data_IF_184423198145
#
_entry.id   IF_184423198145
#
_cell.length_a   1.000
_cell.length_b   1.000
_cell.length_c   1.000
_cell.angle_alpha   90.00
_cell.angle_beta   90.00
_cell.angle_gamma   90.00
#
_symmetry.space_group_name_H-M   'P 1'
#
loop_
_entity.id
_entity.type
_entity.pdbx_description
1 polymer ?
#
# COMPACT_ATOMS: atom_id res chain seq x y z
N UNK A 1 36.44 -11.73 9.34
CA UNK A 1 38.03 -11.21 10.08
C UNK A 1 37.20 -11.21 11.45
N UNK A 2 38.01 -11.92 12.73
CA UNK A 2 37.68 -11.81 13.85
C UNK A 2 38.86 -11.03 14.93
N UNK A 3 38.68 -9.73 15.23
CA UNK A 3 39.73 -8.75 15.59
C UNK A 3 39.27 -8.77 17.45
N UNK A 4 40.17 -9.17 18.27
CA UNK A 4 39.77 -8.96 19.70
C UNK A 4 39.46 -7.87 20.28
N UNK A 5 40.21 -6.64 20.05
CA UNK A 5 39.60 -5.44 20.63
C UNK A 5 39.38 -4.24 19.73
N UNK A 6 40.09 -3.64 18.70
CA UNK A 6 40.40 -2.64 17.90
C UNK A 6 40.79 -2.71 16.50
N UNK A 7 39.30 -2.66 15.93
CA UNK A 7 39.75 -2.45 14.21
C UNK A 7 39.81 -0.91 13.80
N UNK A 8 40.77 -0.43 13.25
CA UNK A 8 41.49 1.13 12.75
C UNK A 8 41.06 0.95 11.08
N UNK A 9 40.24 1.43 10.72
CA UNK A 9 40.08 1.49 8.74
C UNK A 9 40.89 2.99 8.42
N UNK A 10 41.63 3.07 8.19
CA UNK A 10 42.24 4.36 7.48
C UNK A 10 42.37 4.30 6.00
N UNK A 11 42.43 2.81 5.64
CA UNK A 11 42.91 2.33 3.96
C UNK A 11 41.42 1.43 3.55
N UNK A 12 41.52 0.37 2.40
CA UNK A 12 40.04 0.18 1.61
C UNK A 12 39.86 -1.18 2.22
N UNK A 13 39.38 -2.03 2.51
CA UNK A 13 38.69 -3.10 2.32
C UNK A 13 37.71 -3.68 1.87
N UNK A 14 38.09 -4.31 0.78
CA UNK A 14 37.58 -4.05 -0.65
C UNK A 14 36.79 -5.64 -0.80
N UNK A 15 35.65 -6.26 -0.92
CA UNK A 15 35.43 -7.45 -1.35
C UNK A 15 34.49 -6.56 -3.07
N UNK A 16 34.87 -5.98 -3.50
CA UNK A 16 34.38 -5.10 -4.91
C UNK A 16 34.07 -6.75 -5.79
N UNK A 17 32.80 -6.20 -6.93
CA UNK A 17 32.99 -7.01 -8.06
C UNK A 17 33.94 -6.48 -9.43
N UNK A 18 34.92 -7.19 -10.05
CA UNK A 18 35.66 -6.47 -11.30
C UNK A 18 34.59 -5.97 -12.66
N UNK A 19 35.01 -4.61 -13.17
CA UNK A 19 34.38 -4.41 -14.13
C UNK A 19 34.55 -5.29 -15.11
N UNK A 20 33.42 -4.73 -15.88
CA UNK A 20 33.11 -6.15 -17.19
C UNK A 20 33.47 -5.19 -18.20
N UNK A 21 33.40 -5.62 -19.74
CA UNK A 21 34.08 -4.99 -20.75
C UNK A 21 32.67 -4.68 -21.61
N UNK A 22 32.76 -4.11 -22.91
CA UNK A 22 31.14 -3.39 -23.58
C UNK A 22 30.57 -4.43 -23.42
N UNK A 23 30.68 -6.37 -23.75
CA UNK A 23 30.14 -7.07 -24.29
C UNK A 23 29.98 -8.41 -22.79
N UNK A 24 30.24 -7.72 -21.70
CA UNK A 24 30.34 -8.84 -20.58
C UNK A 24 29.24 -7.91 -19.30
N UNK A 25 28.61 -8.58 -18.61
CA UNK A 25 28.15 -7.58 -16.73
C UNK A 25 29.28 -7.45 -16.52
N UNK A 26 28.99 -6.87 -15.43
CA UNK A 26 29.92 -6.56 -13.87
C UNK A 26 29.96 -7.94 -13.03
N UNK A 27 31.27 -7.84 -12.63
CA UNK A 27 30.90 -8.59 -11.28
C UNK A 27 30.41 -8.76 -10.33
N UNK A 28 29.58 -9.45 -9.87
CA UNK A 28 29.02 -9.54 -8.02
C UNK A 28 29.82 -8.77 -7.61
N UNK A 29 29.83 -7.96 -5.79
CA UNK A 29 30.18 -7.69 -4.70
C UNK A 29 30.47 -9.29 -4.28
N UNK A 30 31.58 -9.06 -3.53
CA UNK A 30 31.45 -10.11 -2.20
C UNK A 30 30.98 -10.35 -1.55
N UNK A 31 31.50 -10.76 -0.19
CA UNK A 31 31.24 -10.81 1.33
C UNK A 31 32.22 -10.02 2.12
N UNK A 32 32.10 -9.37 3.12
CA UNK A 32 33.03 -8.82 4.19
C UNK A 32 32.17 -9.22 5.60
N UNK A 33 32.90 -10.20 6.33
CA UNK A 33 32.26 -9.91 7.61
C UNK A 33 33.10 -9.73 8.64
N UNK A 34 33.03 -8.61 10.01
CA UNK A 34 33.46 -8.40 10.36
C UNK A 34 33.54 -8.15 12.22
N UNK A 35 34.28 -8.77 13.15
CA UNK A 35 33.98 -9.38 14.69
C UNK A 35 34.70 -7.95 15.17
N UNK A 36 34.08 -7.23 15.98
CA UNK A 36 35.63 -6.60 16.75
C UNK A 36 34.89 -5.75 18.30
N UNK A 37 34.94 -5.46 18.85
CA UNK A 37 34.89 -4.90 19.73
C UNK A 37 34.53 -3.56 19.72
N UNK A 38 35.60 -2.64 18.86
CA UNK A 38 35.36 -1.86 18.69
C UNK A 38 36.21 -1.35 16.82
N UNK A 39 35.10 -0.57 16.54
CA UNK A 39 35.68 -0.06 15.10
C UNK A 39 36.11 1.79 14.94
N UNK A 40 37.01 2.77 14.29
CA UNK A 40 37.21 3.52 14.60
C UNK A 40 37.35 3.32 13.06
N UNK A 41 37.08 4.27 12.42
CA UNK A 41 36.69 5.00 10.66
C UNK A 41 37.41 5.63 10.50
N UNK A 42 39.01 6.17 10.54
CA UNK A 42 39.58 7.19 9.78
C UNK A 42 38.81 7.93 8.34
N UNK A 43 39.94 7.72 7.63
CA UNK A 43 39.13 8.26 6.42
C UNK A 43 39.17 6.95 5.25
N UNK A 44 39.55 5.57 5.81
CA UNK A 44 39.07 4.65 5.34
C UNK A 44 37.53 3.70 4.51
N UNK A 45 37.44 3.09 4.03
CA UNK A 45 36.31 2.47 3.62
C UNK A 45 36.33 1.11 3.87
N UNK A 46 34.63 0.82 3.67
CA UNK A 46 34.60 -0.80 3.47
C UNK A 46 33.65 -1.24 2.45
N UNK A 47 33.66 -1.76 1.59
CA UNK A 47 32.99 -1.81 0.09
C UNK A 47 32.74 -3.69 -0.39
N UNK A 48 31.83 -3.75 -0.24
CA UNK A 48 31.82 -5.18 -1.62
C UNK A 48 30.41 -4.20 -2.21
N UNK A 49 30.61 -3.50 -3.69
CA UNK A 49 29.89 -3.35 -4.76
C UNK A 49 29.89 -4.42 -5.84
N UNK A 50 29.00 -4.06 -6.52
CA UNK A 50 28.90 -4.82 -7.69
C UNK A 50 29.79 -4.13 -8.87
N UNK A 51 30.88 -4.65 -9.24
CA UNK A 51 31.55 -3.60 -10.91
C UNK A 51 30.40 -3.36 -11.74
N UNK A 52 31.10 -2.48 -12.58
CA UNK A 52 30.44 -1.76 -13.77
C UNK A 52 30.56 -2.75 -15.06
N UNK A 53 29.85 -2.45 -15.80
CA UNK A 53 29.33 -3.45 -16.88
C UNK A 53 28.70 -3.01 -17.77
N UNK A 54 28.19 -3.85 -19.11
CA UNK A 54 27.66 -4.09 -20.07
C UNK A 54 26.04 -3.96 -19.41
N UNK A 55 25.77 -4.83 -18.55
CA UNK A 55 24.84 -4.81 -17.42
C UNK A 55 25.90 -4.47 -16.06
N UNK A 56 25.05 -4.07 -15.01
CA UNK A 56 25.88 -4.04 -13.31
C UNK A 56 26.01 -5.10 -12.63
N UNK A 57 26.52 -5.50 -12.12
CA UNK A 57 27.40 -6.27 -11.09
C UNK A 57 26.39 -6.13 -10.19
N UNK A 58 25.98 -6.85 -9.63
CA UNK A 58 24.77 -7.32 -8.57
C UNK A 58 25.80 -6.45 -6.86
N UNK A 59 25.38 -5.91 -5.89
CA UNK A 59 26.06 -5.46 -4.55
C UNK A 59 25.85 -6.97 -3.97
N UNK A 60 27.36 -6.66 -2.97
CA UNK A 60 27.89 -8.01 -2.01
C UNK A 60 27.26 -7.48 -1.03
N UNK A 61 27.57 -8.52 0.68
CA UNK A 61 27.17 -8.17 1.82
C UNK A 61 27.80 -7.97 2.89
N UNK A 62 27.87 -7.00 3.37
CA UNK A 62 29.01 -6.49 4.83
C UNK A 62 28.19 -7.01 5.63
N UNK A 63 28.80 -7.79 6.95
CA UNK A 63 28.10 -8.00 8.19
C UNK A 63 29.03 -7.63 8.93
N UNK A 64 28.75 -6.74 10.35
CA UNK A 64 29.61 -6.03 11.09
C UNK A 64 28.79 -6.51 12.84
N UNK A 65 29.42 -6.70 13.31
CA UNK A 65 29.53 -7.15 15.06
C UNK A 65 30.34 -6.12 15.42
N UNK A 66 29.73 -5.16 15.93
CA UNK A 66 30.46 -4.13 16.44
C UNK A 66 29.87 -3.24 17.48
N UNK A 67 30.29 -3.74 18.84
CA UNK A 67 29.97 -3.67 20.34
C UNK A 67 29.90 -1.44 20.09
N UNK A 68 31.06 -1.28 20.06
CA UNK A 68 31.22 0.29 19.96
C UNK A 68 31.89 1.00 18.76
N UNK A 69 31.65 2.21 18.49
CA UNK A 69 31.28 3.09 17.13
C UNK A 69 31.79 3.84 17.73
N UNK A 70 33.23 4.45 17.06
CA UNK A 70 33.78 6.04 17.86
C UNK A 70 33.69 7.01 16.72
N UNK A 71 33.19 6.30 15.54
CA UNK A 71 32.54 7.86 14.11
C UNK A 71 31.78 5.99 13.39
N UNK A 72 31.13 7.46 12.30
CA UNK A 72 30.27 5.94 11.52
C UNK A 72 31.21 5.68 9.98
N UNK A 73 31.33 4.64 9.84
CA UNK A 73 32.11 3.64 9.04
C UNK A 73 31.38 4.19 7.60
N UNK A 74 31.99 4.37 6.75
CA UNK A 74 31.72 4.37 5.30
C UNK A 74 31.59 3.16 4.59
N UNK A 75 30.84 1.98 4.76
CA UNK A 75 30.05 1.11 4.61
C UNK A 75 29.60 1.15 2.72
N UNK A 76 30.03 0.69 1.80
CA UNK A 76 29.33 0.13 0.83
C UNK A 76 28.94 -1.09 0.05
N UNK A 77 27.59 -0.85 -0.22
CA UNK A 77 27.03 -2.01 -0.52
C UNK A 77 26.36 -2.42 -2.08
N UNK A 78 26.56 -0.99 -3.10
CA UNK A 78 25.18 -0.97 -3.71
C UNK A 78 25.79 -1.90 -5.49
N UNK A 79 25.06 -1.97 -6.13
CA UNK A 79 24.96 -2.52 -7.20
C UNK A 79 26.16 -1.35 -8.33
N UNK A 80 26.74 -2.25 -9.30
CA UNK A 80 27.27 -1.83 -10.10
C UNK A 80 26.58 -1.28 -11.13
N UNK A 81 27.43 0.26 -11.96
CA UNK A 81 26.58 0.65 -13.15
C UNK A 81 26.46 -0.02 -14.45
N UNK A 82 25.35 0.01 -15.22
CA UNK A 82 24.71 -0.40 -16.65
C UNK A 82 25.10 0.72 -17.13
N UNK A 83 25.76 -0.11 -18.70
CA UNK A 83 26.21 0.85 -19.83
C UNK A 83 25.13 0.75 -20.71
N UNK A 84 24.56 -0.50 -20.89
CA UNK A 84 23.86 -1.04 -21.96
C UNK A 84 22.28 -0.23 -21.24
N UNK A 85 21.68 -0.07 -20.19
CA UNK A 85 20.62 0.43 -19.90
C UNK A 85 20.90 1.36 -18.47
N UNK A 86 21.27 2.64 -19.07
CA UNK A 86 21.90 3.23 -17.23
C UNK A 86 20.63 3.38 -16.16
N UNK A 87 19.53 3.67 -16.35
CA UNK A 87 18.34 3.64 -15.78
C UNK A 87 18.50 2.17 -15.47
N UNK A 88 19.23 1.14 -15.18
CA UNK A 88 19.18 -0.48 -14.71
C UNK A 88 20.38 -0.69 -14.19
N UNK A 89 20.98 0.14 -12.67
CA UNK A 89 21.89 -0.53 -12.62
C UNK A 89 21.79 -2.47 -11.74
N UNK A 90 22.79 -2.90 -11.50
CA UNK A 90 23.14 -4.08 -10.49
C UNK A 90 22.00 -4.04 -9.52
N UNK A 91 21.49 -4.80 -8.49
CA UNK A 91 20.72 -4.80 -7.77
C UNK A 91 22.03 -4.46 -6.47
N UNK A 92 20.98 -3.61 -5.31
CA UNK A 92 21.49 -3.88 -4.21
C UNK A 92 21.85 -4.99 -3.25
N UNK A 93 23.34 -4.58 -2.51
CA UNK A 93 23.34 -5.78 -1.44
C UNK A 93 23.07 -5.11 0.11
N UNK A 94 23.42 -5.74 0.98
CA UNK A 94 23.13 -5.78 2.05
C UNK A 94 24.19 -5.21 2.93
N UNK A 95 23.94 -4.57 4.41
CA UNK A 95 24.57 -4.69 5.49
C UNK A 95 23.61 -4.97 6.53
N UNK A 96 24.36 -5.89 7.29
CA UNK A 96 23.95 -6.22 8.66
C UNK A 96 24.55 -5.94 9.76
N UNK A 97 23.90 -5.32 10.70
CA UNK A 97 24.45 -4.88 11.92
C UNK A 97 24.06 -5.85 13.14
N UNK A 98 24.93 -6.64 13.60
CA UNK A 98 25.02 -7.52 14.75
C UNK A 98 23.88 -6.78 15.98
N UNK A 99 24.72 -6.12 16.29
CA UNK A 99 23.74 -4.90 17.67
C UNK A 99 22.95 -4.53 17.94
N UNK A 100 22.75 -3.73 16.88
CA UNK A 100 21.35 -3.37 16.73
C UNK A 100 20.58 -4.17 16.19
N UNK A 101 21.29 -5.25 15.35
CA UNK A 101 19.99 -6.06 14.83
C UNK A 101 19.91 -5.40 13.81
N UNK A 102 20.24 -4.89 12.79
CA UNK A 102 19.62 -3.82 11.86
C UNK A 102 20.17 -4.22 10.04
N UNK A 103 19.03 -4.53 9.56
CA UNK A 103 19.34 -4.73 7.99
C UNK A 103 19.32 -3.75 7.22
N UNK A 104 20.43 -2.90 6.09
CA UNK A 104 20.07 -1.37 5.56
C UNK A 104 20.33 -2.16 4.03
N UNK A 105 19.55 -2.47 3.16
CA UNK A 105 19.05 -2.45 1.73
C UNK A 105 19.80 -0.83 0.73
N UNK A 106 20.85 -0.92 0.29
CA UNK A 106 20.98 0.72 -0.18
C UNK A 106 21.63 0.51 -1.45
N UNK A 107 21.35 1.16 -2.38
CA UNK A 107 21.61 1.16 -3.46
C UNK A 107 22.56 2.49 -4.21
N UNK A 108 22.63 3.29 -3.03
CA UNK A 108 23.53 4.66 -3.29
C UNK A 108 23.04 5.54 -4.46
N UNK A 109 21.16 5.59 -4.25
CA UNK A 109 20.68 6.42 -5.51
C UNK A 109 21.43 6.00 -7.23
N UNK A 110 21.57 4.77 -7.13
CA UNK A 110 21.46 3.87 -8.03
C UNK A 110 19.92 3.89 -8.98
N UNK A 111 19.10 3.83 -9.94
CA UNK A 111 18.38 2.99 -10.28
C UNK A 111 18.39 1.86 -10.76
N UNK A 112 17.93 0.82 -10.25
CA UNK A 112 17.27 -0.47 -10.60
C UNK A 112 15.76 -1.42 -10.55
N UNK A 113 15.89 -2.13 -11.69
CA UNK A 113 15.11 -3.08 -11.94
C UNK A 113 15.16 -3.95 -11.37
N UNK A 114 16.18 -4.51 -10.80
CA UNK A 114 16.64 -5.60 -10.13
C UNK A 114 16.54 -6.04 -9.21
N UNK A 115 15.93 -6.67 -7.94
CA UNK A 115 15.30 -6.71 -6.90
C UNK A 115 16.48 -7.33 -6.15
N UNK A 116 16.76 -6.91 -4.28
CA UNK A 116 17.86 -7.67 -3.74
C UNK A 116 16.56 -8.82 -3.28
N UNK A 117 17.06 -10.18 -3.10
CA UNK A 117 15.53 -11.26 -2.09
C UNK A 117 16.19 -11.30 -1.23
N UNK A 118 15.39 -11.20 -0.22
CA UNK A 118 14.45 -11.75 1.27
C UNK A 118 14.30 -13.00 1.02
N UNK A 119 14.66 -13.90 1.09
CA UNK A 119 14.40 -15.03 1.08
C UNK A 119 13.66 -15.57 2.48
N UNK A 120 14.68 -14.93 4.26
CA UNK A 120 14.48 -15.54 5.32
C UNK A 120 14.78 -14.37 6.09
N UNK A 121 13.31 -14.64 6.93
CA UNK A 121 13.04 -13.42 8.25
C UNK A 121 13.88 -14.01 9.46
N UNK A 122 14.83 -13.72 10.49
CA UNK A 122 14.77 -14.59 11.77
C UNK A 122 13.97 -15.02 12.17
N UNK A 123 13.74 -16.06 13.07
CA UNK A 123 12.41 -16.13 14.05
C UNK A 123 12.63 -15.54 15.52
N UNK A 124 14.11 -15.95 15.43
CA UNK A 124 14.88 -15.51 17.12
C UNK A 124 16.36 -15.26 16.42
N UNK A 125 16.86 -14.39 17.80
CA UNK A 125 16.17 -12.93 17.77
C UNK A 125 15.98 -12.43 16.51
N UNK A 126 14.51 -11.88 16.90
CA UNK A 126 14.10 -11.07 15.55
C UNK A 126 14.99 -9.45 14.78
N UNK A 127 14.96 -9.09 13.67
CA UNK A 127 15.98 -8.17 13.56
C UNK A 127 14.89 -6.84 14.58
N UNK A 128 15.96 -6.08 14.72
CA UNK A 128 15.26 -4.41 15.25
C UNK A 128 14.95 -3.34 14.72
N UNK A 129 15.92 -3.48 13.07
CA UNK A 129 15.48 -2.75 12.12
C UNK A 129 15.58 -2.96 10.59
N UNK A 130 14.57 -2.70 9.75
CA UNK A 130 14.68 -2.89 8.32
C UNK A 130 14.94 -1.47 7.71
N UNK A 131 16.24 -1.13 6.99
CA UNK A 131 16.20 0.19 6.14
C UNK A 131 16.25 -0.46 4.56
N UNK A 132 15.27 0.27 3.92
CA UNK A 132 15.11 -0.09 2.73
C UNK A 132 15.90 1.19 1.70
N UNK A 133 16.80 2.05 1.58
CA UNK A 133 17.00 3.19 0.79
C UNK A 133 17.76 3.55 -0.44
N UNK A 134 17.26 4.71 -0.98
CA UNK A 134 18.05 5.46 -1.96
C UNK A 134 18.06 4.59 -3.16
N UNK A 135 16.87 4.32 -3.44
CA UNK A 135 16.95 3.66 -4.60
C UNK A 135 16.98 1.96 -5.06
N UNK A 136 17.11 1.81 -3.83
CA UNK A 136 17.34 -0.20 -2.93
C UNK A 136 15.80 -0.59 -3.39
N UNK A 137 15.77 -1.55 -4.08
CA UNK A 137 14.75 -2.13 -4.14
C UNK A 137 14.97 -4.03 -3.80
N UNK A 138 13.82 -4.35 -2.92
CA UNK A 138 14.30 -5.67 -2.06
C UNK A 138 12.67 -6.10 -2.38
N UNK A 139 12.62 -7.38 -2.58
CA UNK A 139 11.64 -8.21 -3.07
C UNK A 139 11.69 -9.59 -1.61
N UNK A 140 10.67 -9.73 -1.01
CA UNK A 140 10.55 -11.07 -0.32
C UNK A 140 9.00 -11.98 -1.48
N UNK A 141 9.90 -13.17 -1.86
CA UNK A 141 8.90 -13.38 -3.42
C UNK A 141 8.59 -14.89 -2.90
N UNK A 142 9.14 -15.66 -1.65
CA UNK A 142 8.36 -16.80 -1.07
C UNK A 142 6.40 -16.84 -0.45
N UNK A 143 6.28 -17.43 -1.41
CA UNK A 143 4.89 -17.79 -0.69
C UNK A 143 4.84 -17.91 1.19
N UNK A 144 3.45 -17.48 1.15
CA UNK A 144 3.40 -16.92 2.85
C UNK A 144 4.36 -16.47 3.78
N UNK A 145 5.14 -15.71 3.21
CA UNK A 145 6.22 -15.23 3.78
C UNK A 145 5.67 -14.32 4.98
N UNK A 146 6.11 -14.42 6.24
CA UNK A 146 6.06 -13.57 7.33
C UNK A 146 7.71 -12.94 7.73
N UNK A 147 7.12 -11.53 7.81
CA UNK A 147 8.11 -10.30 7.80
C UNK A 147 8.04 -9.87 8.82
N UNK A 148 8.58 -10.02 9.82
CA UNK A 148 8.48 -9.77 11.71
C UNK A 148 9.83 -9.10 11.57
N UNK A 149 9.42 -7.59 12.18
CA UNK A 149 10.62 -7.08 12.95
C UNK A 149 10.52 -5.95 14.43
N UNK A 150 11.21 -6.00 15.30
CA UNK A 150 10.94 -6.13 16.24
C UNK A 150 10.35 -4.31 16.91
N UNK A 151 11.19 -3.37 16.10
CA UNK A 151 10.78 -2.13 15.90
C UNK A 151 10.58 -1.57 14.49
N UNK A 152 11.62 -0.86 13.81
CA UNK A 152 11.50 -0.30 12.76
C UNK A 152 11.42 -0.95 11.31
N UNK A 153 10.06 -0.46 10.55
CA UNK A 153 10.87 -0.72 9.00
C UNK A 153 10.53 0.59 8.28
N UNK A 154 11.54 0.79 7.38
CA UNK A 154 11.46 2.14 6.72
C UNK A 154 12.21 2.17 5.00
N UNK A 155 11.44 2.82 4.78
CA UNK A 155 11.57 2.95 2.81
C UNK A 155 11.73 4.23 2.67
N UNK A 156 12.76 4.73 2.36
CA UNK A 156 13.40 5.88 2.33
C UNK A 156 13.66 6.34 0.71
N UNK A 157 13.64 7.54 0.94
CA UNK A 157 14.80 8.05 -1.10
C UNK A 157 14.62 7.11 -2.25
N UNK A 158 13.08 6.79 -2.50
CA UNK A 158 12.70 5.96 -3.85
C UNK A 158 13.27 4.46 -3.30
N UNK A 159 12.93 3.70 -2.27
CA UNK A 159 13.03 2.81 -1.75
C UNK A 159 12.18 1.84 -2.13
N UNK A 160 11.80 0.62 -2.29
CA UNK A 160 11.17 0.10 -3.21
C UNK A 160 10.96 -1.68 -2.25
N UNK A 161 10.13 -1.77 -1.85
CA UNK A 161 9.42 -3.64 -1.02
C UNK A 161 8.78 -3.72 -1.83
N UNK A 162 8.78 -4.95 -2.44
CA UNK A 162 7.92 -5.91 -2.87
C UNK A 162 7.60 -7.54 -2.31
N UNK A 163 6.18 -7.69 -2.32
CA UNK A 163 5.69 -9.01 -1.76
C UNK A 163 5.19 -9.83 -2.96
N UNK A 164 6.08 -11.09 -3.16
CA UNK A 164 5.58 -12.25 -3.87
C UNK A 164 5.83 -12.01 -5.40
N UNK A 165 5.44 -12.35 -6.11
CA UNK A 165 5.55 -12.31 -7.95
C UNK A 165 4.78 -11.43 -8.33
N UNK A 166 5.38 -10.70 -9.59
CA UNK A 166 4.50 -10.28 -10.31
C UNK A 166 3.66 -11.66 -11.01
N UNK A 167 2.28 -11.54 -11.42
CA UNK A 167 1.06 -12.43 -12.05
C UNK A 167 0.96 -13.65 -11.08
N UNK A 168 1.47 -14.05 -10.22
CA UNK A 168 1.09 -15.17 -9.03
C UNK A 168 1.17 -14.40 -8.03
N UNK A 169 -0.03 -13.75 -8.06
CA UNK A 169 -0.95 -13.18 -6.97
C UNK A 169 -2.09 -14.37 -5.81
N UNK A 170 -1.42 -15.25 -5.66
CA UNK A 170 -2.00 -16.61 -4.75
C UNK A 170 -1.64 -17.02 -3.26
N UNK A 171 -1.04 -15.74 -2.90
CA UNK A 171 -0.47 -15.75 -1.37
C UNK A 171 -0.48 -14.72 -0.80
N UNK A 172 -1.44 -14.80 0.81
CA UNK A 172 -0.95 -14.03 2.13
C UNK A 172 0.44 -13.75 2.64
N UNK A 173 0.38 -12.79 2.30
CA UNK A 173 1.85 -12.30 3.07
C UNK A 173 1.97 -11.53 4.79
N UNK A 174 2.26 -12.09 5.59
CA UNK A 174 2.36 -11.19 7.06
C UNK A 174 3.36 -10.27 7.12
N UNK A 175 3.33 -8.33 7.47
CA UNK A 175 4.07 -7.54 7.60
C UNK A 175 3.94 -7.42 9.40
N UNK A 176 5.19 -7.77 10.30
CA UNK A 176 4.39 -7.24 11.53
C UNK A 176 6.02 -6.51 12.30
N UNK A 177 5.42 -5.18 12.19
CA UNK A 177 6.35 -4.28 12.89
C UNK A 177 5.73 -3.61 14.05
N UNK A 178 6.97 -2.73 14.86
CA UNK A 178 6.21 -1.47 15.68
C UNK A 178 5.73 -0.02 14.99
N UNK A 179 6.94 0.04 14.02
CA UNK A 179 6.38 1.23 12.86
C UNK A 179 7.08 0.96 11.64
N UNK A 180 6.01 1.64 10.97
CA UNK A 180 6.23 1.54 8.80
C UNK A 180 6.16 2.89 8.42
N UNK A 181 7.51 3.39 8.44
CA UNK A 181 7.64 4.56 7.72
C UNK A 181 7.77 4.61 6.23
N UNK A 182 7.36 5.47 5.33
CA UNK A 182 7.74 5.78 3.92
C UNK A 182 7.54 6.91 3.49
N UNK A 183 8.85 7.31 2.74
CA UNK A 183 9.10 8.35 2.12
C UNK A 183 9.61 8.10 0.71
N UNK A 184 8.46 9.08 -0.05
CA UNK A 184 9.31 9.04 -1.33
C UNK A 184 9.69 7.42 -2.12
N UNK A 185 8.85 6.49 -1.64
CA UNK A 185 8.72 5.37 -1.81
C UNK A 185 7.34 4.45 -2.07
N UNK A 186 7.75 3.29 -2.48
CA UNK A 186 6.92 1.99 -2.81
C UNK A 186 6.54 0.62 -1.94
N UNK A 187 5.78 0.59 -1.82
CA UNK A 187 5.43 -0.84 -1.11
C UNK A 187 4.52 -1.74 -2.47
N UNK A 188 4.58 -2.74 -2.96
CA UNK A 188 4.16 -3.39 -4.20
C UNK A 188 3.83 -4.71 -3.43
N UNK A 189 2.66 -5.41 -3.50
CA UNK A 189 2.40 -6.68 -2.92
C UNK A 189 1.44 -6.91 -4.25
N UNK A 190 1.85 -8.53 -4.50
CA UNK A 190 1.61 -9.32 -5.34
C UNK A 190 0.67 -10.28 -4.81
N UNK A 191 -0.42 -10.28 -4.28
CA UNK A 191 -1.01 -11.18 -3.47
C UNK A 191 -2.11 -10.49 -2.06
N UNK A 192 -2.50 -11.05 -1.10
CA UNK A 192 -3.25 -10.36 0.15
C UNK A 192 -2.10 -9.72 1.09
N UNK A 193 -1.78 -8.59 1.73
CA UNK A 193 -1.27 -8.78 2.89
C UNK A 193 -2.34 -8.20 4.25
N UNK A 194 -1.31 -9.11 5.41
CA UNK A 194 -1.92 -9.23 6.56
C UNK A 194 -1.08 -7.72 7.35
N UNK A 195 -1.12 -6.70 7.84
CA UNK A 195 0.32 -5.42 8.30
C UNK A 195 -0.55 -5.59 9.69
N UNK A 196 0.55 -5.87 10.88
CA UNK A 196 0.17 -5.46 11.93
C UNK A 196 1.05 -4.41 12.69
N UNK A 197 1.14 -3.27 12.64
CA UNK A 197 2.01 -1.94 13.24
C UNK A 197 1.38 -1.35 14.17
N UNK A 198 1.70 -0.62 15.02
CA UNK A 198 1.33 0.72 16.10
C UNK A 198 1.63 1.57 15.13
N UNK A 199 2.10 2.45 14.27
CA UNK A 199 2.42 3.37 13.62
C UNK A 199 2.75 3.41 12.07
N UNK A 200 1.82 3.57 11.28
CA UNK A 200 2.18 3.71 9.85
C UNK A 200 1.70 5.21 9.18
N UNK A 201 3.22 5.84 8.87
CA UNK A 201 3.43 7.33 8.34
C UNK A 201 4.36 6.95 7.01
N UNK A 202 3.05 7.52 5.91
CA UNK A 202 3.41 7.82 4.75
C UNK A 202 4.00 9.52 4.13
N UNK A 203 4.93 9.45 3.51
CA UNK A 203 4.92 11.02 3.02
C UNK A 203 5.62 10.86 1.23
N UNK A 204 4.66 11.29 0.43
CA UNK A 204 5.00 11.28 -0.72
C UNK A 204 5.21 9.60 -1.31
N UNK A 205 4.52 9.06 -0.75
CA UNK A 205 4.48 7.24 -0.81
C UNK A 205 3.07 6.56 -1.59
N UNK A 206 3.82 5.41 -2.29
CA UNK A 206 2.43 4.32 -3.03
C UNK A 206 2.67 3.14 -1.73
N UNK A 207 1.66 2.91 -2.02
CA UNK A 207 1.27 1.66 -1.33
C UNK A 207 0.68 0.56 -2.17
N UNK A 208 0.89 -0.49 -3.14
CA UNK A 208 -0.22 -1.00 -3.68
C UNK A 208 -0.29 -2.24 -3.81
N UNK A 209 -1.39 -3.09 -3.45
CA UNK A 209 -1.62 -4.37 -3.69
C UNK A 209 -2.69 -4.71 -4.48
N UNK A 210 -1.95 -5.26 -5.32
CA UNK A 210 -2.53 -6.28 -6.86
C UNK A 210 -3.02 -7.62 -5.78
N UNK A 211 -4.16 -7.62 -5.50
CA UNK A 211 -4.99 -9.26 -5.01
C UNK A 211 -5.06 -10.31 -5.78
N UNK A 212 -4.88 -9.80 -7.31
CA UNK A 212 -5.08 -10.69 -8.48
C UNK A 212 -6.60 -11.45 -8.65
N UNK A 213 -6.69 -12.01 -9.25
CA UNK A 213 -7.85 -12.79 -9.75
C UNK A 213 -8.32 -13.86 -8.63
N UNK A 214 -7.59 -14.32 -8.21
CA UNK A 214 -7.59 -15.29 -7.03
C UNK A 214 -8.73 -15.01 -5.89
N UNK A 215 -10.25 -15.46 -6.19
CA UNK A 215 -10.96 -15.38 -5.23
C UNK A 215 -10.71 -15.71 -3.98
N UNK A 216 -9.87 -16.43 -3.38
CA UNK A 216 -9.01 -17.03 -2.06
C UNK A 216 -8.35 -16.04 -1.82
N UNK A 217 -7.76 -15.10 -2.08
CA UNK A 217 -6.48 -13.85 -1.58
C UNK A 217 -7.19 -12.61 -1.98
N UNK A 218 -9.03 -12.59 -2.10
CA UNK A 218 -9.32 -10.82 -2.38
C UNK A 218 -9.34 -10.29 -1.22
N UNK A 219 -8.79 -10.60 0.09
CA UNK A 219 -8.63 -9.39 1.28
C UNK A 219 -7.67 -9.39 1.73
N UNK A 220 -6.94 -7.67 2.10
CA UNK A 220 -6.32 -7.23 2.55
C UNK A 220 -6.03 -6.62 3.83
N UNK A 221 -5.71 -6.76 4.99
CA UNK A 221 -5.78 -6.07 5.88
C UNK A 221 -4.89 -5.52 6.52
N UNK A 222 -4.85 -4.17 6.99
CA UNK A 222 -3.97 -2.84 7.50
C UNK A 222 -4.46 -2.52 9.02
N UNK A 223 -3.87 -3.03 10.05
CA UNK A 223 -4.10 -2.75 11.26
C UNK A 223 -2.67 -2.16 11.78
N UNK A 224 -3.24 -1.22 11.99
CA UNK A 224 -2.57 0.19 12.93
C UNK A 224 -2.54 0.95 14.38
N UNK A 225 -2.11 0.41 15.37
CA UNK A 225 -3.17 0.43 17.18
C UNK A 225 -2.83 1.66 16.77
N UNK A 226 -2.25 2.51 17.10
CA UNK A 226 -1.90 3.93 17.54
C UNK A 226 -2.58 4.97 16.44
N UNK A 227 -1.64 5.00 15.25
CA UNK A 227 -1.65 6.26 13.99
C UNK A 227 -1.33 5.62 12.51
N UNK A 228 -2.60 6.10 11.90
CA UNK A 228 -1.86 6.25 10.33
C UNK A 228 -2.33 7.91 9.69
N UNK A 229 -0.87 8.12 9.45
CA UNK A 229 -0.68 9.50 8.87
C UNK A 229 -0.48 9.48 7.11
N UNK A 230 -1.15 9.60 6.59
CA UNK A 230 -0.81 10.09 5.14
C UNK A 230 -0.76 11.68 4.37
N UNK A 231 0.70 11.75 3.96
CA UNK A 231 1.15 13.31 4.12
C UNK A 231 1.70 13.47 2.12
N UNK A 232 1.36 14.63 1.36
CA UNK A 232 1.72 14.89 0.61
C UNK A 232 1.80 13.91 -0.72
N UNK A 233 0.43 13.95 -0.97
CA UNK A 233 0.06 12.84 -1.85
C UNK A 233 0.22 11.19 -2.04
N UNK A 234 0.13 10.99 -0.55
CA UNK A 234 0.36 9.39 -0.31
C UNK A 234 -0.86 8.73 -1.25
N UNK A 235 -0.81 7.54 -1.43
CA UNK A 235 -1.60 6.87 -1.64
C UNK A 235 -1.91 5.07 -1.36
N UNK A 236 -2.33 4.85 -0.53
CA UNK A 236 -2.74 3.34 -0.21
C UNK A 236 -3.70 2.66 -1.35
N UNK A 237 -3.81 2.29 -2.32
CA UNK A 237 -4.64 1.21 -3.53
C UNK A 237 -4.45 -0.05 -3.35
N UNK A 238 -5.64 -0.76 -3.41
CA UNK A 238 -5.96 -1.84 -3.90
C UNK A 238 -6.70 -2.40 -4.69
N UNK A 239 -6.47 -3.08 -5.84
CA UNK A 239 -7.71 -3.56 -6.56
C UNK A 239 -8.88 -4.17 -6.54
N UNK A 240 -8.46 -5.08 -5.21
CA UNK A 240 -9.72 -6.27 -3.95
C UNK A 240 -10.10 -5.80 -3.01
N UNK A 241 -10.47 -6.53 -1.92
CA UNK A 241 -10.78 -5.58 -0.79
C UNK A 241 -9.80 -5.15 0.42
N UNK A 242 -10.30 -4.20 0.98
CA UNK A 242 -9.01 -3.33 1.34
C UNK A 242 -9.66 -3.10 3.12
N UNK A 243 -9.66 -4.16 4.17
CA UNK A 243 -9.92 -3.59 5.12
C UNK A 243 -8.50 -2.81 5.75
N UNK A 244 -9.23 -1.41 6.32
CA UNK A 244 -8.12 -0.70 7.85
C UNK A 244 -8.90 -0.53 9.07
N UNK A 245 -7.70 -1.32 10.19
CA UNK A 245 -8.20 -1.16 11.18
C UNK A 245 -7.26 -0.57 12.23
N UNK A 246 -7.76 0.60 13.16
CA UNK A 246 -7.00 1.20 14.11
C UNK A 246 -7.34 1.34 15.00
N UNK A 247 -7.11 1.46 16.45
CA UNK A 247 -7.52 1.72 17.84
C UNK A 247 -7.63 3.51 18.05
N UNK A 248 -6.45 4.13 17.24
CA UNK A 248 -6.51 5.46 17.23
C UNK A 248 -6.49 6.45 16.07
N UNK A 249 -5.62 6.62 15.73
CA UNK A 249 -5.97 8.09 14.52
C UNK A 249 -5.79 8.10 13.08
N UNK A 250 -6.52 8.16 12.37
CA UNK A 250 -6.54 8.18 10.72
C UNK A 250 -6.70 9.30 10.43
N UNK A 251 -5.22 9.84 9.69
CA UNK A 251 -5.32 11.41 9.52
C UNK A 251 -4.90 11.38 8.17
N UNK A 252 -6.03 11.74 7.06
CA UNK A 252 -5.10 12.19 5.04
C UNK A 252 -5.18 13.85 5.38
N UNK A 253 -3.88 14.14 5.69
CA UNK A 253 -3.62 15.65 5.69
C UNK A 253 -3.03 16.34 4.49
N UNK A 254 -2.66 15.43 3.73
CA UNK A 254 -1.75 16.17 2.40
C UNK A 254 -3.16 16.34 1.03
N UNK A 255 -3.33 17.29 0.15
CA UNK A 255 -3.93 17.53 -1.29
C UNK A 255 -3.05 16.22 -2.02
N UNK A 256 -4.29 15.20 -2.36
CA UNK A 256 -3.79 13.63 -3.18
C UNK A 256 -3.96 12.51 -2.51
N UNK A 257 -3.83 13.17 -0.99
CA UNK A 257 -3.57 11.52 0.14
C UNK A 257 -5.11 10.56 -0.61
N UNK A 258 -4.62 9.68 -0.88
CA UNK A 258 -5.63 8.21 -1.46
C UNK A 258 -5.88 7.53 -0.92
N UNK A 259 -6.86 6.90 0.00
CA UNK A 259 -7.14 4.95 0.48
C UNK A 259 -8.30 4.82 -0.77
N UNK A 260 -7.92 3.67 -1.50
CA UNK A 260 -8.75 3.48 -2.18
C UNK A 260 -8.96 2.17 -2.38
N UNK A 261 -9.94 1.16 -2.68
CA UNK A 261 -10.11 0.19 -2.85
C UNK A 261 -11.11 -0.31 -3.97
N UNK A 262 -11.23 -1.92 -4.18
CA UNK A 262 -12.58 -2.36 -4.38
C UNK A 262 -13.73 -2.09 -4.10
N UNK A 263 -13.30 -2.77 -2.49
CA UNK A 263 -14.53 -2.26 -1.28
C UNK A 263 -13.18 -1.57 -0.03
N UNK A 264 -13.68 -0.98 -0.04
CA UNK A 264 -12.71 -0.14 1.20
C UNK A 264 -13.81 -0.06 3.20
N UNK A 265 -13.07 -0.64 3.87
CA UNK A 265 -13.76 -0.88 5.25
C UNK A 265 -12.85 -0.39 6.16
N UNK A 266 -13.23 0.66 7.05
CA UNK A 266 -12.35 1.19 7.72
C UNK A 266 -13.08 0.96 9.40
N UNK A 267 -12.56 0.57 10.02
CA UNK A 267 -13.09 0.16 11.69
C UNK A 267 -12.22 0.26 13.11
N UNK A 268 -13.12 0.35 13.84
CA UNK A 268 -12.46 0.17 15.60
C UNK A 268 -11.50 2.10 15.44
N UNK A 269 -11.52 2.59 14.57
CA UNK A 269 -10.70 4.10 14.94
C UNK A 269 -11.26 4.79 15.79
N UNK A 270 -10.61 5.19 16.97
CA UNK A 270 -11.48 6.73 17.57
C UNK A 270 -11.52 7.69 16.77
N UNK A 271 -11.09 8.41 15.55
CA UNK A 271 -11.08 9.30 15.46
C UNK A 271 -10.42 9.31 13.48
N UNK A 272 -11.34 9.41 12.62
CA UNK A 272 -10.94 9.57 11.28
C UNK A 272 -11.13 10.69 10.60
N UNK A 273 -9.75 11.51 10.60
CA UNK A 273 -9.77 12.68 9.56
C UNK A 273 -9.45 12.71 8.26
N UNK A 274 -10.46 13.17 7.24
CA UNK A 274 -10.10 13.01 6.13
C UNK A 274 -9.93 14.67 5.15
N UNK A 275 -8.71 15.11 5.91
CA UNK A 275 -8.22 16.46 5.46
C UNK A 275 -8.46 17.36 3.52
N UNK A 276 -8.41 18.17 3.25
CA UNK A 276 -8.33 19.16 2.02
C UNK A 276 -8.15 18.39 1.03
N UNK A 277 -8.48 17.81 -0.19
CA UNK A 277 -8.22 17.36 -0.75
C UNK A 277 -7.61 15.85 -0.88
N UNK A 278 -7.73 14.87 0.42
CA UNK A 278 -7.78 13.94 0.68
C UNK A 278 -8.58 13.25 -0.28
N UNK A 279 -8.72 11.63 -0.23
CA UNK A 279 -9.84 11.07 -1.04
C UNK A 279 -10.02 9.45 0.15
N UNK A 280 -11.22 9.23 -0.13
CA UNK A 280 -11.46 7.81 0.47
C UNK A 280 -12.52 7.36 -0.63
N UNK A 281 -11.89 5.90 -0.96
CA UNK A 281 -13.33 5.72 -2.15
C UNK A 281 -13.06 4.01 -2.11
N UNK A 282 -14.36 3.63 -2.65
CA UNK A 282 -14.58 2.53 -2.65
C UNK A 282 -15.58 2.22 -3.63
N UNK A 283 -16.08 2.00 -4.93
CA UNK A 283 -15.02 1.25 -5.35
C UNK A 283 -14.35 2.42 -6.20
N UNK A 284 -13.14 1.38 -6.87
CA UNK A 284 -11.95 1.90 -8.07
C UNK A 284 -12.60 3.17 -8.84
N UNK A 285 -11.83 3.84 -9.46
CA UNK A 285 -12.32 5.04 -10.61
C UNK A 285 -12.07 3.90 -11.94
N UNK A 286 -10.99 3.49 -11.73
CA UNK A 286 -10.37 2.26 -13.53
C UNK A 286 -10.40 0.97 -12.57
N UNK A 287 -11.90 0.33 -12.41
CA UNK A 287 -12.00 -0.67 -12.09
C UNK A 287 -11.33 -1.83 -14.06
N UNK A 288 -10.19 -2.36 -13.65
CA UNK A 288 -9.76 -3.06 -14.40
C UNK A 288 -10.71 -4.12 -15.15
N UNK A 289 -10.87 -4.93 -16.25
CA UNK A 289 -11.30 -6.64 -16.04
C UNK A 289 -11.50 -7.41 -15.01
N UNK A 290 -9.94 -7.15 -14.37
CA UNK A 290 -10.00 -8.66 -13.03
C UNK A 290 -10.12 -8.13 -11.86
N UNK A 291 -10.82 -6.57 -11.56
CA UNK A 291 -11.16 -6.14 -10.30
C UNK A 291 -12.58 -6.83 -10.20
N UNK A 292 -12.55 -7.04 -8.48
CA UNK A 292 -13.68 -7.92 -7.62
C UNK A 292 -14.87 -7.01 -7.74
N UNK A 293 -15.51 -6.59 -8.75
CA UNK A 293 -16.63 -5.65 -8.88
C UNK A 293 -17.65 -6.37 -7.78
N UNK A 294 -18.57 -5.43 -6.78
CA UNK A 294 -19.21 -5.45 -6.02
C UNK A 294 -20.87 -5.90 -6.09
N UNK A 295 -21.11 -6.61 -6.06
CA UNK A 295 -22.58 -6.81 -6.62
C UNK A 295 -23.48 -5.98 -5.50
N UNK A 296 -23.77 -4.57 -6.58
CA UNK A 296 -24.73 -3.86 -5.93
C UNK A 296 -26.58 -4.58 -6.64
N UNK A 297 -27.30 -4.75 -5.59
CA UNK A 297 -28.33 -5.61 -5.83
C UNK A 297 -29.64 -4.70 -6.76
N UNK A 298 -28.78 -4.42 -7.89
CA UNK A 298 -29.79 -3.41 -8.76
C UNK A 298 -31.12 -3.67 -9.33
N UNK A 299 -31.72 -5.55 -9.16
CA UNK A 299 -32.42 -5.74 -9.68
C UNK A 299 -33.44 -5.73 -8.58
N UNK A 300 -32.96 -6.07 -7.36
CA UNK A 300 -33.76 -6.24 -6.01
C UNK A 300 -34.81 -5.04 -5.58
N UNK A 301 -36.51 -5.39 -5.88
CA UNK A 301 -37.01 -4.45 -5.80
C UNK A 301 -37.38 -4.13 -4.32
N UNK A 302 -36.79 -5.07 -3.32
CA UNK A 302 -36.77 -4.80 -1.86
C UNK A 302 -34.97 -4.38 -1.66
N UNK A 303 -35.36 -3.69 -0.03
CA UNK A 303 -34.32 -3.30 0.70
C UNK A 303 -33.43 -4.37 1.00
N UNK A 304 -32.08 -4.87 0.47
CA UNK A 304 -30.70 -5.64 1.04
C UNK A 304 -31.30 -5.70 2.41
N UNK A 305 -31.57 -6.93 3.34
CA UNK A 305 -31.38 -7.20 4.67
C UNK A 305 -30.58 -6.84 5.32
N UNK A 306 -29.54 -6.47 5.09
CA UNK A 306 -28.13 -6.22 5.63
C UNK A 306 -27.93 -4.63 5.52
N UNK A 307 -28.91 -4.03 5.19
CA UNK A 307 -29.08 -2.70 5.09
C UNK A 307 -29.94 -2.20 6.22
N UNK A 308 -30.66 -3.11 5.96
CA UNK A 308 -31.55 -3.07 7.37
C UNK A 308 -31.33 -3.52 8.77
N UNK A 309 -30.42 -4.61 8.88
CA UNK A 309 -29.94 -4.95 9.86
C UNK A 309 -28.24 -5.48 9.58
N UNK A 310 -27.65 -4.65 9.50
CA UNK A 310 -25.84 -4.44 9.57
C UNK A 310 -25.49 -5.63 10.24
N UNK A 311 -24.59 -6.10 10.42
CA UNK A 311 -24.01 -6.76 10.74
C UNK A 311 -22.78 -6.50 11.88
N UNK A 312 -22.73 -6.27 13.15
CA UNK A 312 -22.48 -5.81 14.02
C UNK A 312 -21.26 -6.27 13.63
N UNK A 313 -20.57 -7.24 13.78
CA UNK A 313 -18.63 -7.23 13.68
C UNK A 313 -18.08 -6.34 12.52
N UNK A 314 -18.75 -5.89 11.39
CA UNK A 314 -18.74 -4.95 10.40
C UNK A 314 -17.23 -6.02 9.38
N UNK A 315 -17.39 -6.71 9.56
CA UNK A 315 -16.30 -7.74 8.82
C UNK A 315 -16.16 -7.18 7.06
N UNK A 316 -15.37 -7.42 6.94
CA UNK A 316 -15.28 -7.52 5.11
C UNK A 316 -16.11 -8.54 4.19
N UNK A 317 -17.04 -8.62 3.94
CA UNK A 317 -17.82 -9.67 3.83
C UNK A 317 -18.17 -9.72 2.32
N UNK A 318 -17.59 -10.09 1.49
CA UNK A 318 -17.83 -9.96 0.22
C UNK A 318 -19.84 -10.10 -0.44
N UNK A 319 -20.40 -10.81 0.04
CA UNK A 319 -21.43 -10.81 -0.30
C UNK A 319 -22.63 -9.74 0.39
N UNK A 320 -21.77 -9.05 0.99
CA UNK A 320 -22.60 -7.27 1.43
C UNK A 320 -23.09 -6.36 -0.41
N UNK A 321 -23.40 -5.65 -0.08
CA UNK A 321 -23.85 -4.53 -1.07
C UNK A 321 -22.61 -3.33 -0.60
N UNK A 322 -22.27 -3.06 0.40
CA UNK A 322 -21.14 -1.85 0.78
C UNK A 322 -19.76 -2.19 0.04
N UNK A 323 -19.56 -0.77 -0.81
CA UNK A 323 -18.06 -0.25 -1.21
C UNK A 323 -17.42 0.18 -0.49
N UNK A 324 -18.10 1.16 0.29
CA UNK A 324 -17.57 1.92 1.82
C UNK A 324 -18.07 1.54 2.85
N UNK A 325 -17.54 1.25 3.62
CA UNK A 325 -17.26 1.30 5.55
C UNK A 325 -17.15 1.84 6.24
N UNK A 326 -17.36 2.42 7.06
CA UNK A 326 -17.03 2.94 8.18
C UNK A 326 -17.89 2.12 9.81
N UNK A 327 -16.94 2.07 10.18
CA UNK A 327 -17.40 1.39 11.24
C UNK A 327 -16.84 1.44 12.83
N UNK A 328 -17.38 1.63 13.85
CA UNK A 328 -17.24 1.45 15.02
C UNK A 328 -16.18 2.96 15.13
N UNK A 329 -16.66 4.09 15.23
CA UNK A 329 -15.68 5.35 14.78
C UNK A 329 -16.30 6.27 15.80
N UNK A 330 -15.93 7.24 16.71
CA UNK A 330 -16.35 8.15 17.62
C UNK A 330 -16.22 8.93 16.76
N UNK A 331 -15.18 9.77 16.41
CA UNK A 331 -16.02 11.05 15.01
C UNK A 331 -15.12 10.81 13.98
N UNK A 332 -15.85 11.35 12.74
CA UNK A 332 -15.46 11.82 11.55
C UNK A 332 -15.16 12.93 11.36
N UNK A 333 -14.52 13.50 10.53
CA UNK A 333 -14.47 14.73 9.94
C UNK A 333 -13.33 14.95 8.63
N UNK A 334 -14.87 15.54 8.35
CA UNK A 334 -14.38 15.18 6.56
C UNK A 334 -14.71 16.67 5.59
N UNK A 335 -13.41 16.62 5.24
CA UNK A 335 -13.09 18.36 4.95
C UNK A 335 -12.63 18.30 3.43
N UNK A 336 -11.98 16.36 2.75
CA UNK A 336 -12.09 16.17 1.77
C UNK A 336 -13.35 15.33 1.25
N UNK A 337 -12.65 14.35 0.21
CA UNK A 337 -14.20 13.60 -0.37
C UNK A 337 -14.24 11.92 0.20
N UNK A 338 -15.04 11.82 0.46
CA UNK A 338 -15.34 10.59 0.69
C UNK A 338 -16.74 9.96 -0.57
N UNK A 339 -16.05 8.76 -1.58
CA UNK A 339 -16.82 8.46 -2.23
C UNK A 339 -17.04 7.01 -2.69
N UNK A 340 -18.66 6.80 -3.06
CA UNK A 340 -18.60 5.22 -3.07
C UNK A 340 -19.97 4.86 -3.29
N UNK A 341 -19.95 3.82 -4.18
CA UNK A 341 -21.24 3.43 -4.67
C UNK A 341 -22.64 3.16 -3.61
N UNK A 342 -22.17 2.68 -2.82
CA UNK A 342 -22.92 2.48 -1.13
C UNK A 342 -21.85 2.38 -0.07
N UNK A 343 -22.15 3.98 0.67
CA UNK A 343 -21.40 4.40 1.47
C UNK A 343 -22.53 4.18 2.76
N UNK A 344 -21.85 2.97 3.84
CA UNK A 344 -22.15 2.63 4.96
C UNK A 344 -21.61 2.99 6.31
N UNK A 345 -22.04 4.26 6.85
CA UNK A 345 -21.77 4.33 8.57
C UNK A 345 -22.27 3.60 9.64
N UNK A 346 -21.47 2.80 10.36
CA UNK A 346 -22.39 1.90 11.33
C UNK A 346 -21.76 2.34 12.53
N UNK A 347 -22.71 2.60 13.85
CA UNK A 347 -22.35 2.85 14.97
C UNK A 347 -20.83 4.41 15.21
N UNK A 348 -21.54 4.79 14.32
CA UNK A 348 -20.54 6.39 14.37
C UNK A 348 -21.25 6.91 15.23
N UNK A 349 -20.19 7.90 16.22
CA UNK A 349 -20.93 8.47 17.06
C UNK A 349 -20.97 9.97 16.81
N UNK A 350 -19.79 10.43 15.73
CA UNK A 350 -20.12 11.91 15.33
C UNK A 350 -19.84 12.04 13.78
N UNK A 351 -20.63 12.35 13.03
CA UNK A 351 -19.86 12.65 11.74
C UNK A 351 -20.12 14.14 11.22
N UNK A 352 -19.05 15.01 10.89
CA UNK A 352 -18.99 16.29 10.66
C UNK A 352 -18.03 16.88 9.17
N UNK A 353 -19.10 17.15 8.36
CA UNK A 353 -18.87 17.29 7.23
C UNK A 353 -18.81 18.14 7.30
N UNK A 354 -17.69 19.01 7.06
CA UNK A 354 -17.35 21.28 6.76
C UNK A 354 -17.68 21.21 5.14
N UNK A 355 -17.40 22.64 5.66
CA UNK A 355 -17.55 23.33 4.34
C UNK A 355 -16.97 23.08 2.71
N UNK A 356 -15.89 22.73 2.78
CA UNK A 356 -14.99 21.80 1.72
C UNK A 356 -15.14 20.36 1.51
N UNK A 357 -15.86 19.09 2.44
CA UNK A 357 -16.04 18.31 2.59
C UNK A 357 -17.52 17.37 1.89
N UNK A 358 -17.03 16.58 1.19
CA UNK A 358 -18.34 15.66 0.20
C UNK A 358 -18.10 14.08 0.36
N UNK A 359 -19.45 13.94 1.07
CA UNK A 359 -19.56 12.56 0.98
C UNK A 359 -20.49 12.24 -0.28
N UNK A 360 -19.90 11.41 -1.23
CA UNK A 360 -20.98 11.41 -2.41
C UNK A 360 -21.07 9.68 -2.61
N UNK A 361 -22.46 9.48 -3.40
CA UNK A 361 -22.47 8.24 -3.78
C UNK A 361 -23.01 8.22 -5.08
N UNK A 362 -22.52 9.61 -5.52
CA UNK A 362 -23.25 10.50 -6.91
C UNK A 362 -22.66 9.15 -8.34
N UNK A 363 -22.98 8.94 -9.25
CA UNK A 363 -22.61 8.44 -10.00
C UNK A 363 -21.76 7.26 -10.56
N UNK A 364 -21.97 6.20 -8.92
CA UNK A 364 -21.45 5.47 -9.04
C UNK A 364 -22.27 4.31 -8.64
N UNK A 365 -23.37 4.50 -8.78
CA UNK A 365 -24.92 3.22 -8.45
C UNK A 365 -25.16 2.53 -10.05
N UNK A 366 -26.35 1.99 -10.39
CA UNK A 366 -26.30 0.83 -11.26
C UNK A 366 -26.86 1.71 -12.50
N UNK A 367 -26.48 0.98 -13.69
CA UNK A 367 -26.45 1.75 -15.37
C UNK A 367 -28.25 1.28 -15.69
N UNK A 368 -28.33 0.46 -14.77
CA UNK A 368 -29.86 0.15 -14.87
C UNK A 368 -30.24 -0.29 -13.98
N UNK A 369 -31.52 -1.20 -13.67
CA UNK A 369 -31.99 -1.37 -12.35
C UNK A 369 -33.92 -0.84 -12.24
N UNK A 370 -34.25 -1.12 -11.33
CA UNK A 370 -35.19 -1.09 -10.78
C UNK A 370 -35.86 0.91 -11.17
N UNK A 371 -35.12 1.66 -11.14
CA UNK A 371 -35.69 2.75 -11.59
C UNK A 371 -35.21 3.01 -12.57
N UNK A 372 -35.55 2.19 -13.47
CA UNK A 372 -35.23 2.15 -14.96
C UNK A 372 -36.31 3.55 -15.65
N UNK A 373 -36.11 4.32 -16.40
CA UNK A 373 -36.54 5.10 -17.01
C UNK A 373 -37.20 4.79 -18.66
N UNK A 374 -38.17 5.31 -19.22
CA UNK A 374 -38.80 5.42 -20.42
C UNK A 374 -38.14 6.19 -21.46
N UNK A 375 -37.57 5.99 -22.27
CA UNK A 375 -36.94 6.11 -23.83
C UNK A 375 -37.79 6.03 -25.10
N UNK A 376 -38.27 7.12 -25.86
CA UNK A 376 -38.03 6.86 -27.06
C UNK A 376 -37.05 7.02 -28.16
N UNK A 377 -37.61 6.53 -29.28
CA UNK A 377 -36.73 6.48 -30.60
C UNK A 377 -36.21 8.10 -30.75
N UNK A 378 -36.89 9.22 -30.76
CA UNK A 378 -36.47 10.45 -30.76
C UNK A 378 -35.68 11.02 -29.88
N UNK A 379 -35.17 10.70 -29.00
CA UNK A 379 -34.06 11.32 -28.34
C UNK A 379 -35.14 11.59 -26.53
N UNK A 380 -36.21 11.38 -26.38
CA UNK A 380 -37.46 12.14 -25.33
C UNK A 380 -37.14 10.91 -24.58
N UNK A 381 -36.40 11.23 -23.53
CA UNK A 381 -36.58 10.30 -21.94
C UNK A 381 -36.89 10.70 -20.46
N UNK A 382 -37.50 9.64 -19.90
CA UNK A 382 -38.22 10.11 -18.32
C UNK A 382 -37.25 9.62 -18.00
N UNK A 383 -37.12 9.21 -16.56
CA UNK A 383 -36.62 8.66 -15.28
C UNK A 383 -37.59 8.03 -14.74
N UNK A 384 -37.17 7.42 -13.71
CA UNK A 384 -38.27 6.66 -12.22
C UNK A 384 -38.01 7.44 -11.30
N UNK A 385 -38.93 7.29 -10.82
CA UNK A 385 -39.14 8.50 -9.21
C UNK A 385 -38.69 6.98 -8.08
N UNK A 386 -38.01 7.44 -7.37
CA UNK A 386 -37.69 6.87 -5.78
C UNK A 386 -38.64 6.91 -5.01
N UNK A 387 -39.52 6.42 -4.33
CA UNK A 387 -40.45 6.75 -3.47
C UNK A 387 -41.96 7.42 -4.05
N UNK A 388 -41.79 7.43 -5.73
CA UNK A 388 -42.82 7.96 -6.33
C UNK A 388 -42.48 7.48 -7.51
N UNK A 389 -43.96 8.18 -8.18
CA UNK A 389 -43.56 8.36 -10.08
C UNK A 389 -42.60 9.09 -10.73
N UNK A 390 -42.18 8.63 -11.75
CA UNK A 390 -41.39 9.82 -12.50
C UNK A 390 -42.40 10.77 -12.97
N UNK A 391 -41.51 11.96 -13.63
CA UNK A 391 -42.43 12.93 -14.27
C UNK A 391 -42.27 12.43 -15.46
N UNK A 392 -43.55 13.11 -16.24
CA UNK A 392 -43.72 13.20 -17.53
C UNK A 392 -42.82 14.29 -18.40
N UNK A 393 -42.26 13.39 -19.52
CA UNK A 393 -41.24 14.47 -20.23
C UNK A 393 -41.95 14.38 -21.69
N UNK A 394 -42.03 16.12 -22.08
CA UNK A 394 -42.81 16.14 -23.56
C UNK A 394 -41.40 17.32 -23.87
N UNK A 395 -41.32 16.59 -24.96
CA UNK A 395 -40.49 17.69 -25.99
C UNK A 395 -41.33 18.07 -27.61
N UNK A 396 -41.49 18.92 -28.15
CA UNK A 396 -42.07 19.31 -29.53
C UNK A 396 -42.89 18.22 -29.68
N UNK A 397 -44.39 18.05 -28.85
CA UNK A 397 -45.53 17.14 -29.03
C UNK A 397 -45.76 16.34 -29.22
N UNK A 398 -44.45 15.46 -28.51
CA UNK A 398 -44.20 13.67 -27.81
C UNK A 398 -43.82 13.82 -26.85
N UNK A 399 -44.52 13.49 -25.83
CA UNK A 399 -44.89 12.54 -24.57
C UNK A 399 -44.33 11.39 -23.99
N UNK A 400 -43.59 11.13 -23.06
CA UNK A 400 -42.94 10.35 -22.67
C UNK A 400 -43.40 10.07 -21.25
N UNK A 401 -44.51 9.05 -20.65
CA UNK A 401 -44.66 9.06 -19.41
C UNK A 401 -43.28 8.53 -18.84
N UNK A 402 -43.33 8.73 -16.88
CA UNK A 402 -42.32 8.54 -16.15
C UNK A 402 -42.28 7.37 -15.82
N UNK A 403 -40.74 6.94 -15.63
CA UNK A 403 -40.77 5.60 -15.70
C UNK A 403 -41.14 5.18 -13.85
N UNK A 404 -41.00 3.67 -14.09
CA UNK A 404 -42.15 3.35 -12.87
C UNK A 404 -41.73 3.42 -11.73
N UNK A 405 -42.48 3.86 -10.73
CA UNK A 405 -42.27 4.19 -9.21
C UNK A 405 -41.46 3.08 -8.71
N UNK A 406 -39.95 3.08 -7.86
CA UNK A 406 -39.66 1.90 -6.98
C UNK A 406 -39.44 2.70 -5.69
N UNK A 407 -38.80 1.63 -4.79
CA UNK A 407 -38.91 1.86 -3.30
C UNK A 407 -39.59 2.66 -2.60
N UNK A 408 -39.02 2.92 -1.50
CA UNK A 408 -39.43 3.34 -0.51
C UNK A 408 -39.69 4.76 0.13
N UNK A 409 -40.64 5.76 -0.14
CA UNK A 409 -40.81 7.37 0.29
C UNK A 409 -39.99 7.42 1.65
N UNK A 410 -40.56 6.73 2.62
CA UNK A 410 -39.43 6.61 3.65
C UNK A 410 -38.68 6.00 4.76
N UNK A 411 -37.69 5.25 3.64
CA UNK A 411 -36.78 4.32 3.64
C UNK A 411 -36.18 3.93 1.95
N UNK A 412 -35.25 5.32 1.74
CA UNK A 412 -34.63 5.09 0.13
C UNK A 412 -33.37 4.40 0.52
N UNK A 413 -33.42 2.65 0.21
CA UNK A 413 -32.56 2.02 -0.03
C UNK A 413 -32.50 1.06 -0.57
N UNK A 414 -33.12 0.46 -1.78
CA UNK A 414 -33.60 0.33 -3.10
C UNK A 414 -32.11 1.09 -4.01
N UNK A 415 -31.47 -0.21 -4.92
CA UNK A 415 -30.35 0.61 -5.53
C UNK A 415 -30.87 0.74 -7.00
#
# INVERSE_FOLDING_TARGET
>A
MEIKELLEVNGSLLADGGDGGTKGGGGSGGSIYIKSYKIRTGSGRISACGGDGFGGGGGGRVSVDIFSRHDEPKIYVHGGTSRGCPENAGAAGTLYDAVPRSLTVNNNNLSTDTDTLLLEFPYQPLWTNVYIQNRARASVPLLWSRVQVQGQISLLSGGMLSFGLAHYASSEFELLAEELLMSDSIIEVYGALRMTVKIFLMWNSKMVIDGGEDTTVATSWLEASNLVVLKESSVVHSNANLGVHGQGLLNLSGPGDTIQAQRLVLSLFYSIHVGPGSVLRGPLETASSDAVTPRLYCELQDCPTELLHPPEDCNVNSSLPFTLQICRVEDITVEGLIKGSVVHFHWARTISVQSSGVISASGTGCVGGAGRGNFLDNGIGSGGGHGGKGGLACYNGSCVEGGISYGNSELPCEL
#
